data_IF_870315899309
#
_entry.id   IF_870315899309
#
_cell.length_a   1.000
_cell.length_b   1.000
_cell.length_c   1.000
_cell.angle_alpha   90.00
_cell.angle_beta   90.00
_cell.angle_gamma   90.00
#
_symmetry.space_group_name_H-M   'P 1'
#
loop_
_entity.id
_entity.type
_entity.pdbx_description
1 polymer ?
#
# COMPACT_ATOMS: atom_id res chain seq x y z
N UNK A 1 -0.76 2.66 -19.54
CA UNK A 1 -2.12 2.58 -18.93
C UNK A 1 -2.46 2.24 -17.78
N UNK A 2 -2.79 2.53 -16.38
CA UNK A 2 -2.84 1.91 -15.31
C UNK A 2 -4.50 0.57 -15.07
N UNK A 3 -3.97 -0.70 -14.60
CA UNK A 3 -4.35 -1.78 -15.21
C UNK A 3 -5.52 -1.42 -13.72
N UNK A 4 -6.36 -2.29 -13.72
CA UNK A 4 -7.60 -2.30 -12.64
C UNK A 4 -7.49 -3.93 -11.95
N UNK A 5 -6.35 -4.50 -12.31
CA UNK A 5 -5.92 -5.62 -11.36
C UNK A 5 -5.45 -5.09 -10.31
N UNK A 6 -5.46 -5.73 -9.15
CA UNK A 6 -4.70 -5.62 -7.96
C UNK A 6 -3.13 -5.91 -7.86
N UNK A 7 -2.90 -6.46 -8.70
CA UNK A 7 -1.60 -7.72 -8.99
C UNK A 7 -0.46 -7.23 -9.99
N UNK A 8 -1.28 -6.35 -10.83
CA UNK A 8 0.05 -5.68 -11.94
C UNK A 8 0.58 -4.70 -11.52
N UNK A 9 1.99 -3.97 -12.26
CA UNK A 9 3.18 -3.63 -11.44
C UNK A 9 2.04 -2.27 -11.72
N UNK A 10 1.25 -1.70 -12.86
CA UNK A 10 1.23 -0.08 -13.51
C UNK A 10 -0.74 -0.17 -12.20
N UNK A 11 -0.81 -0.73 -11.16
CA UNK A 11 -2.00 -0.96 -10.30
C UNK A 11 -2.49 0.21 -9.48
N UNK A 12 -3.12 1.14 -9.85
CA UNK A 12 -3.46 2.99 -9.92
C UNK A 12 -3.48 3.07 -8.53
N UNK A 13 -3.76 2.29 -7.49
CA UNK A 13 -3.81 2.44 -6.05
C UNK A 13 -2.70 1.88 -5.46
N UNK A 14 -1.44 1.75 -6.14
CA UNK A 14 -0.09 1.66 -5.13
C UNK A 14 0.09 2.80 -4.03
N UNK A 15 0.51 2.87 -2.51
CA UNK A 15 0.85 3.82 -2.11
C UNK A 15 2.31 3.98 -2.06
N UNK A 16 2.88 2.60 -1.63
CA UNK A 16 3.90 2.39 -1.25
C UNK A 16 4.69 0.82 -1.69
N UNK A 17 5.79 1.55 -2.27
CA UNK A 17 6.43 0.00 -2.79
C UNK A 17 8.22 0.13 -2.14
N UNK A 18 8.37 -0.83 -1.55
CA UNK A 18 9.97 -0.93 -1.62
C UNK A 18 10.85 -2.54 -1.61
N UNK A 19 11.19 -1.71 -2.79
CA UNK A 19 12.27 -2.85 -3.45
C UNK A 19 13.54 -3.40 -2.75
N UNK A 20 13.58 -4.29 -2.15
CA UNK A 20 14.84 -4.88 -1.41
C UNK A 20 16.02 -5.74 -3.03
N UNK A 21 14.96 -6.24 -3.32
CA UNK A 21 15.87 -7.23 -5.06
C UNK A 21 14.32 -7.48 -5.99
N UNK A 22 15.06 -7.47 -7.02
CA UNK A 22 14.27 -8.10 -8.16
C UNK A 22 12.96 -9.40 -7.75
N UNK A 23 13.59 -10.32 -6.91
CA UNK A 23 12.81 -11.13 -6.65
C UNK A 23 12.24 -10.76 -4.89
N UNK A 24 12.30 -9.68 -4.00
CA UNK A 24 12.04 -9.27 -3.02
C UNK A 24 11.64 -8.02 -2.54
N UNK A 25 10.28 -7.95 -3.07
CA UNK A 25 10.12 -6.64 -3.40
C UNK A 25 8.10 -6.60 -2.21
N UNK A 26 7.72 -5.51 -1.99
CA UNK A 26 6.94 -5.14 -0.74
C UNK A 26 5.93 -3.97 -1.48
N UNK A 27 5.09 -4.27 -1.42
CA UNK A 27 4.10 -3.29 -1.62
C UNK A 27 3.11 -3.04 -0.71
N UNK A 28 2.52 -1.83 -0.31
CA UNK A 28 1.24 -2.17 0.22
C UNK A 28 -0.21 -0.84 -1.02
N UNK A 29 -1.50 -2.02 -0.93
CA UNK A 29 -1.98 -1.00 -2.25
C UNK A 29 -3.45 -0.97 -1.76
N UNK A 30 -4.40 -0.13 -2.00
CA UNK A 30 -5.89 -0.12 -1.39
C UNK A 30 -6.42 -0.97 -3.13
N UNK A 31 -7.35 -1.70 -2.03
CA UNK A 31 -8.50 -2.20 -2.92
C UNK A 31 -9.22 -1.38 -3.56
N UNK A 32 -9.58 -2.43 -4.90
CA UNK A 32 -10.04 -1.82 -5.70
C UNK A 32 -11.84 -0.72 -5.64
N UNK A 33 -12.44 -1.33 -4.36
CA UNK A 33 -13.35 -0.79 -3.99
C UNK A 33 -12.72 -0.03 -2.83
N UNK A 34 -11.96 0.44 -2.34
CA UNK A 34 -11.23 1.79 -1.23
C UNK A 34 -11.69 1.63 0.39
N UNK A 35 -12.10 0.13 0.56
CA UNK A 35 -12.42 -0.37 1.66
C UNK A 35 -11.06 -0.44 2.29
N UNK A 36 -10.09 -0.86 2.28
CA UNK A 36 -8.88 -1.35 2.63
C UNK A 36 -7.24 -1.53 2.06
N UNK A 37 -6.60 -1.28 3.03
CA UNK A 37 -5.48 -1.61 2.54
C UNK A 37 -4.60 -2.87 2.28
N UNK A 38 -3.98 -3.34 1.64
CA UNK A 38 -3.39 -4.74 0.83
C UNK A 38 -1.95 -4.59 0.99
N UNK A 39 -1.62 -5.69 1.91
CA UNK A 39 0.33 -5.65 1.81
C UNK A 39 0.21 -6.91 0.89
N UNK A 40 0.99 -6.53 -0.33
CA UNK A 40 1.44 -7.61 -1.26
C UNK A 40 3.05 -7.68 -1.14
N UNK A 41 3.46 -9.27 -1.95
CA UNK A 41 4.74 -9.50 -1.96
C UNK A 41 5.26 -10.29 -3.05
N UNK A 42 6.28 -9.53 -3.73
CA UNK A 42 6.67 -10.63 -5.34
C UNK A 42 6.91 -11.88 -5.02
N UNK A 43 5.91 -12.59 -5.65
CA UNK A 43 6.25 -14.38 -5.68
C UNK A 43 6.67 -14.59 -6.80
N UNK A 44 8.09 -14.14 -7.36
CA UNK A 44 8.86 -14.48 -8.78
C UNK A 44 8.66 -13.35 -9.43
N UNK A 45 9.47 -12.92 -10.88
CA UNK A 45 9.67 -11.85 -11.42
C UNK A 45 8.75 -11.09 -11.56
N UNK A 46 7.17 -11.36 -11.96
CA UNK A 46 6.34 -10.69 -12.35
C UNK A 46 4.75 -11.00 -11.47
N UNK A 47 4.78 -10.87 -10.48
CA UNK A 47 3.51 -11.74 -9.53
C UNK A 47 4.02 -11.13 -8.36
N UNK A 48 2.70 -10.50 -7.84
CA UNK A 48 2.31 -10.00 -6.85
C UNK A 48 1.48 -10.89 -6.04
N UNK A 49 1.57 -10.70 -5.02
CA UNK A 49 0.54 -11.78 -4.01
C UNK A 49 0.28 -11.14 -3.01
N UNK A 50 -1.14 -11.15 -2.59
CA UNK A 50 -2.12 -10.18 -1.61
C UNK A 50 -1.62 -11.20 -0.25
N UNK A 51 -1.38 -10.62 0.74
CA UNK A 51 -0.80 -11.77 2.20
C UNK A 51 -1.77 -11.34 3.62
N UNK A 52 -1.98 -9.73 3.31
CA UNK A 52 -2.51 -8.80 4.77
C UNK A 52 -3.69 -7.92 4.20
N UNK A 53 -4.89 -8.08 4.84
CA UNK A 53 -5.70 -7.06 4.42
C UNK A 53 -5.84 -6.33 5.96
N UNK A 54 -5.84 -4.97 5.73
CA UNK A 54 -5.69 -4.29 6.63
C UNK A 54 -6.98 -2.76 6.70
N UNK A 55 -7.77 -2.27 7.51
CA UNK A 55 -8.12 -1.06 7.05
C UNK A 55 -7.32 -0.03 7.93
N UNK A 56 -6.72 -0.23 8.72
CA UNK A 56 -5.55 0.88 9.50
C UNK A 56 -4.39 0.83 9.40
N UNK A 57 -3.69 1.88 9.52
CA UNK A 57 -2.11 2.50 9.46
C UNK A 57 -1.70 1.44 10.56
N UNK A 58 -2.33 1.47 11.71
CA UNK A 58 -1.12 0.63 13.11
C UNK A 58 -1.45 -0.85 12.55
N UNK A 59 -2.07 -1.20 11.58
CA UNK A 59 -2.74 -2.74 11.74
C UNK A 59 -1.07 -3.29 10.66
N UNK A 60 -0.78 -2.48 9.57
CA UNK A 60 0.50 -2.18 8.85
C UNK A 60 1.52 -1.86 9.42
N UNK A 61 2.01 -1.13 10.15
CA UNK A 61 2.82 -0.83 11.21
C UNK A 61 3.08 -2.20 11.44
N UNK A 62 2.75 -2.62 12.34
CA UNK A 62 2.86 -3.79 13.00
C UNK A 62 3.16 -5.21 12.18
N UNK A 63 2.63 -5.01 11.14
CA UNK A 63 2.95 -6.41 10.12
C UNK A 63 4.37 -6.08 8.99
N UNK A 64 4.62 -4.92 9.06
CA UNK A 64 5.81 -3.75 8.46
C UNK A 64 6.85 -3.36 9.78
N UNK A 65 7.13 -4.04 10.85
CA UNK A 65 7.86 -2.85 11.67
C UNK A 65 8.84 -2.17 10.75
N UNK A 66 10.09 -2.80 10.14
CA UNK A 66 10.70 -2.21 9.76
C UNK A 66 10.51 -0.87 8.54
N UNK A 67 9.21 -0.93 8.14
CA UNK A 67 8.41 0.02 7.19
C UNK A 67 7.69 1.30 8.11
N UNK A 68 7.21 1.16 9.34
CA UNK A 68 6.66 1.63 10.39
C UNK A 68 6.51 3.39 9.77
N UNK A 69 7.63 4.21 9.20
CA UNK A 69 7.85 5.35 9.55
C UNK A 69 7.56 5.60 8.16
N UNK A 70 7.71 5.08 7.23
CA UNK A 70 7.02 5.74 5.73
C UNK A 70 5.47 5.24 5.61
N UNK A 71 4.94 4.10 6.37
CA UNK A 71 4.01 3.80 6.56
C UNK A 71 3.16 5.22 6.68
N UNK A 72 3.76 5.64 8.30
CA UNK A 72 3.20 6.58 8.95
C UNK A 72 3.06 8.26 7.81
N UNK A 73 4.20 8.00 7.29
CA UNK A 73 3.96 9.57 6.71
C UNK A 73 3.27 9.42 4.96
N UNK A 74 3.02 8.58 4.49
CA UNK A 74 2.35 8.06 3.55
C UNK A 74 0.61 8.04 3.55
N UNK A 75 0.27 7.19 4.66
CA UNK A 75 -0.85 6.18 4.63
C UNK A 75 -2.51 7.41 6.00
N UNK A 76 -3.23 7.46 5.70
CA UNK A 76 -3.91 8.20 6.60
C UNK A 76 -4.18 6.83 7.95
N UNK A 77 -4.87 7.43 9.20
CA UNK A 77 -4.96 6.58 9.77
C UNK A 77 -6.08 5.31 10.01
N UNK A 78 -6.87 5.29 9.24
CA UNK A 78 -8.00 4.73 8.20
C UNK A 78 -7.87 4.87 7.02
N UNK A 79 -8.36 3.73 5.93
CA UNK A 79 -8.28 3.57 4.80
C UNK A 79 -9.34 4.83 4.28
N UNK A 80 -10.65 4.88 5.10
CA UNK A 80 -11.91 5.95 5.16
C UNK A 80 -11.46 7.42 5.54
N UNK A 81 -10.36 7.87 6.25
CA UNK A 81 -10.17 8.90 6.52
C UNK A 81 -9.19 9.70 5.20
N UNK A 82 -9.70 10.51 5.02
CA UNK A 82 -8.98 11.05 3.80
C UNK A 82 -7.79 11.67 4.64
N UNK A 83 -6.21 11.39 3.89
CA UNK A 83 -5.59 12.10 4.70
C UNK A 83 -5.73 13.69 4.25
N UNK A 84 -5.02 14.43 5.67
CA UNK A 84 -5.79 15.80 5.67
C UNK A 84 -4.91 16.33 4.98
N UNK A 85 -5.82 16.93 3.86
CA UNK A 85 -5.06 17.86 2.58
C UNK A 85 -4.51 18.85 3.84
N UNK A 86 -3.28 19.55 3.22
CA UNK A 86 -3.07 20.73 3.99
C UNK A 86 -4.12 21.80 3.55
N UNK A 87 -4.79 22.63 4.57
CA UNK A 87 -5.67 23.14 4.35
C UNK A 87 -5.49 24.67 3.43
N UNK A 88 -6.06 24.70 2.18
CA UNK A 88 -6.05 25.41 1.49
C UNK A 88 -5.63 26.96 2.26
N UNK A 89 -4.66 27.04 1.72
CA UNK A 89 -3.92 29.22 2.26
C UNK A 89 -4.61 29.47 1.12
N UNK A 90 -5.74 30.29 1.39
CA UNK A 90 -6.89 31.61 0.69
C UNK A 90 -5.67 32.87 0.57
#
# INVERSE_FOLDING_TARGET
MASYRETDDDYRSVFLRWDHSEKKATRIIGCRDDLQFIIQYRAGPDRWRSRYFCRTRQALERLLPGMAEDIRAALPETFDTPAAQPAGTS
#
